data_IF_871598055775
#
_entry.id   IF_871598055775
#
_cell.length_a   1.000
_cell.length_b   1.000
_cell.length_c   1.000
_cell.angle_alpha   90.00
_cell.angle_beta   90.00
_cell.angle_gamma   90.00
#
_symmetry.space_group_name_H-M   'P 1'
#
loop_
_entity.id
_entity.type
_entity.pdbx_description
1 polymer ?
#
# COMPACT_ATOMS: atom_id res chain seq x y z
N UNK A 1 -15.20 4.10 -27.66
CA UNK A 1 -14.78 3.96 -26.64
C UNK A 1 -13.24 3.65 -26.93
N UNK A 2 -12.57 4.47 -25.94
CA UNK A 2 -11.11 5.35 -26.22
C UNK A 2 -9.82 3.96 -25.83
N UNK A 3 -9.26 3.27 -26.27
CA UNK A 3 -8.08 2.01 -26.24
C UNK A 3 -7.22 3.14 -26.59
N UNK A 4 -5.70 3.56 -26.02
CA UNK A 4 -4.87 3.49 -26.07
C UNK A 4 -3.27 2.44 -26.42
N UNK A 5 -2.95 2.43 -27.13
CA UNK A 5 -2.02 1.42 -27.85
C UNK A 5 -0.87 2.80 -27.92
N UNK A 6 0.61 1.94 -27.08
CA UNK A 6 1.77 2.77 -27.34
C UNK A 6 2.52 1.68 -28.69
N UNK A 7 2.92 2.18 -30.24
CA UNK A 7 3.55 1.02 -30.66
C UNK A 7 4.69 0.70 -30.43
N UNK A 8 4.94 -0.81 -30.61
CA UNK A 8 5.75 -1.20 -30.55
C UNK A 8 6.09 -2.17 -29.51
N UNK A 9 5.96 -1.98 -28.40
CA UNK A 9 6.05 -3.20 -26.94
C UNK A 9 4.59 -3.75 -26.16
N UNK A 10 5.38 -4.92 -25.69
CA UNK A 10 3.94 -5.78 -25.18
C UNK A 10 3.36 -4.59 -24.18
N UNK A 11 2.01 -4.98 -23.85
CA UNK A 11 0.76 -3.99 -23.45
C UNK A 11 1.42 -3.06 -21.92
N UNK A 12 1.25 -1.59 -22.76
CA UNK A 12 1.50 -0.85 -21.42
C UNK A 12 0.40 -0.17 -20.68
N UNK A 13 -0.60 -0.17 -20.82
CA UNK A 13 -1.88 -0.09 -20.48
C UNK A 13 -3.05 -1.13 -20.88
N UNK A 14 -3.38 -2.32 -20.17
CA UNK A 14 -4.57 -2.90 -20.55
C UNK A 14 -5.56 -2.97 -19.71
N UNK A 15 -6.93 -2.78 -20.04
CA UNK A 15 -8.02 -3.54 -19.39
C UNK A 15 -8.71 -5.06 -19.71
N UNK A 16 -8.87 -6.22 -18.71
CA UNK A 16 -9.49 -6.86 -18.76
C UNK A 16 -10.98 -6.84 -19.25
N UNK A 17 -11.82 -7.77 -19.43
CA UNK A 17 -13.33 -8.38 -19.00
C UNK A 17 -13.81 -8.08 -17.57
N UNK A 18 -13.37 -7.70 -16.89
CA UNK A 18 -13.83 -7.35 -15.45
C UNK A 18 -13.59 -6.18 -15.02
N UNK A 19 -13.04 -5.12 -16.24
CA UNK A 19 -12.62 -3.82 -16.08
C UNK A 19 -11.41 -3.48 -15.21
N UNK A 20 -10.51 -4.43 -14.99
CA UNK A 20 -9.47 -4.60 -14.02
C UNK A 20 -8.29 -3.78 -14.85
N UNK A 21 -7.70 -3.50 -14.25
CA UNK A 21 -6.08 -2.40 -15.40
C UNK A 21 -4.86 -2.75 -14.64
N UNK A 22 -4.42 -3.10 -16.12
CA UNK A 22 -3.12 -3.80 -15.98
C UNK A 22 -1.99 -2.96 -16.71
N UNK A 23 -0.92 -2.61 -15.78
CA UNK A 23 0.64 -1.57 -16.44
C UNK A 23 1.75 -2.57 -16.43
N UNK A 24 1.75 -2.62 -17.97
CA UNK A 24 3.00 -4.01 -18.24
C UNK A 24 2.31 -5.52 -18.07
N UNK A 25 1.15 -5.79 -17.87
CA UNK A 25 0.92 -6.80 -17.51
C UNK A 25 -0.61 -7.38 -18.50
N UNK A 26 -0.90 -8.03 -19.21
CA UNK A 26 -2.58 -8.88 -18.73
C UNK A 26 -3.05 -9.84 -18.42
N UNK A 27 -2.43 -10.33 -17.25
CA UNK A 27 -2.88 -11.15 -16.48
C UNK A 27 -2.36 -10.58 -15.23
N UNK A 28 -4.44 -9.58 -14.82
CA UNK A 28 -4.29 -9.15 -13.98
C UNK A 28 -5.15 -9.50 -12.46
N UNK A 29 -4.71 -9.90 -11.61
CA UNK A 29 -5.23 -10.46 -9.69
C UNK A 29 -6.14 -9.62 -9.37
N UNK A 30 -5.65 -8.34 -9.71
CA UNK A 30 -6.27 -7.33 -8.24
C UNK A 30 -6.84 -6.28 -9.31
N UNK A 31 -7.98 -5.21 -8.90
CA UNK A 31 -8.71 -4.59 -9.38
C UNK A 31 -7.45 -3.43 -10.66
N UNK A 32 -5.99 -2.97 -9.97
CA UNK A 32 -5.19 -2.55 -10.38
C UNK A 32 -4.16 -3.05 -10.18
N UNK A 33 -3.49 -3.62 -11.66
CA UNK A 33 -1.79 -4.47 -11.38
C UNK A 33 -0.64 -4.11 -12.12
N UNK A 34 0.49 -3.38 -11.43
CA UNK A 34 1.74 -2.69 -11.97
C UNK A 34 3.00 -4.15 -12.18
N UNK A 35 3.23 -4.04 -13.22
CA UNK A 35 4.32 -5.32 -13.67
C UNK A 35 5.22 -4.17 -13.83
N UNK A 36 6.08 -4.07 -12.71
CA UNK A 36 7.28 -2.57 -12.35
C UNK A 36 7.23 -1.99 -11.43
N UNK A 37 8.00 -0.95 -11.28
CA UNK A 37 8.08 -0.33 -10.08
C UNK A 37 6.57 0.95 -10.15
N UNK A 38 6.39 0.97 -9.01
CA UNK A 38 5.34 2.21 -9.15
C UNK A 38 6.60 3.62 -8.56
N UNK A 39 6.46 4.47 -9.30
CA UNK A 39 7.09 5.93 -8.73
C UNK A 39 6.07 6.76 -8.41
N UNK A 40 6.05 7.44 -7.08
CA UNK A 40 4.84 8.16 -6.86
C UNK A 40 5.68 8.96 -5.81
N UNK A 41 4.83 10.79 -6.88
CA UNK A 41 5.68 11.65 -5.65
C UNK A 41 4.31 12.31 -5.15
N UNK A 42 5.13 12.62 -3.82
CA UNK A 42 3.92 13.24 -2.90
C UNK A 42 3.70 11.95 -1.74
N UNK A 43 4.55 10.98 -1.97
CA UNK A 43 3.84 9.44 -1.04
C UNK A 43 3.10 9.05 -1.34
N UNK A 44 2.64 7.79 -0.83
CA UNK A 44 1.93 6.73 -1.20
C UNK A 44 0.94 6.41 -0.10
N UNK A 45 -0.18 6.60 -0.31
CA UNK A 45 -1.45 6.53 0.47
C UNK A 45 -2.22 5.27 0.26
N UNK A 46 -2.88 4.71 1.48
CA UNK A 46 -4.11 4.08 1.17
C UNK A 46 -5.12 4.44 2.63
N UNK A 47 -6.43 3.90 1.66
CA UNK A 47 -7.07 4.71 2.93
C UNK A 47 -7.10 6.01 3.35
N UNK A 48 -6.86 7.15 2.71
CA UNK A 48 -6.81 8.59 2.67
C UNK A 48 -5.07 9.01 3.96
N UNK A 49 -4.66 7.85 4.02
CA UNK A 49 -3.30 7.57 5.34
C UNK A 49 -2.39 7.57 4.21
N UNK A 50 -1.38 8.52 4.31
CA UNK A 50 0.15 8.34 4.06
C UNK A 50 0.47 7.06 4.70
N UNK A 51 1.41 6.33 3.80
CA UNK A 51 2.18 5.02 4.75
C UNK A 51 3.61 5.55 4.71
N UNK A 52 3.74 5.91 3.24
CA UNK A 52 5.27 6.31 3.09
C UNK A 52 4.68 7.77 2.35
N UNK A 53 5.55 8.58 3.17
CA UNK A 53 5.68 10.23 2.45
C UNK A 53 6.30 10.66 1.35
N UNK A 54 6.35 12.07 1.17
CA UNK A 54 6.91 12.47 0.17
C UNK A 54 8.28 12.56 0.13
N UNK A 55 9.03 12.70 1.54
CA UNK A 55 10.47 12.18 1.34
C UNK A 55 10.92 10.93 2.07
N UNK A 56 10.21 9.90 1.62
CA UNK A 56 10.14 8.59 1.83
C UNK A 56 10.25 7.84 3.18
N UNK A 57 9.65 8.52 4.51
CA UNK A 57 9.60 7.99 5.31
C UNK A 57 8.63 7.41 5.48
N UNK A 58 8.82 5.81 5.99
CA UNK A 58 7.60 5.10 6.35
C UNK A 58 6.73 5.70 7.73
N UNK A 59 5.31 5.86 7.74
CA UNK A 59 4.34 6.23 8.47
C UNK A 59 3.66 5.05 9.26
N UNK A 60 3.79 4.13 9.98
CA UNK A 60 3.30 3.52 10.20
C UNK A 60 1.94 4.41 11.03
N UNK A 61 0.72 3.63 11.27
CA UNK A 61 -0.91 3.91 11.58
C UNK A 61 -0.51 4.34 13.41
N UNK A 62 -0.24 5.73 13.71
CA UNK A 62 -0.72 5.89 14.95
C UNK A 62 -2.08 5.24 15.85
N UNK A 63 -2.11 4.95 16.54
CA UNK A 63 -3.23 4.40 17.09
C UNK A 63 -2.74 3.95 19.30
N UNK A 64 -3.90 4.26 19.85
CA UNK A 64 -3.84 3.48 20.81
C UNK A 64 -3.86 1.93 21.17
N UNK A 65 -3.23 1.43 22.10
CA UNK A 65 -2.52 0.17 21.95
C UNK A 65 -4.43 -0.81 21.82
N UNK A 66 -5.46 -0.74 22.50
CA UNK A 66 -6.59 -0.77 22.61
C UNK A 66 -7.18 -0.93 21.00
N UNK A 67 -7.31 0.09 20.47
CA UNK A 67 -7.95 0.32 19.53
C UNK A 67 -7.01 -0.09 17.99
N UNK A 68 -5.94 -0.40 18.47
CA UNK A 68 -5.07 -1.44 16.92
C UNK A 68 -5.58 -2.71 17.12
N UNK A 69 -5.56 -3.12 15.80
CA UNK A 69 -5.89 -4.65 15.92
C UNK A 69 -4.73 -5.28 15.96
N UNK A 70 -4.69 -6.74 16.33
CA UNK A 70 -4.47 -7.80 16.44
C UNK A 70 -2.81 -8.00 15.65
N UNK A 71 -1.66 -8.50 15.51
CA UNK A 71 -1.17 -8.43 14.24
C UNK A 71 -0.92 -7.26 14.14
N UNK A 72 -0.58 -6.47 14.34
CA UNK A 72 -0.09 -4.70 13.59
C UNK A 72 1.27 -4.50 13.93
N UNK A 73 1.89 -3.69 13.40
CA UNK A 73 2.55 -2.69 13.89
C UNK A 73 2.48 -1.31 13.34
N UNK A 74 2.46 -0.74 14.08
CA UNK A 74 2.23 0.53 14.45
C UNK A 74 2.79 1.62 15.61
N UNK A 75 2.74 2.92 15.46
CA UNK A 75 3.23 3.62 16.48
C UNK A 75 2.07 4.09 17.70
N UNK A 76 2.60 3.64 18.71
CA UNK A 76 1.42 3.57 19.98
C UNK A 76 1.56 4.95 20.37
N UNK A 77 0.70 5.39 20.95
CA UNK A 77 0.53 6.49 21.08
C UNK A 77 0.58 6.42 22.97
N UNK A 78 -0.21 5.05 23.23
CA UNK A 78 0.08 4.75 24.52
C UNK A 78 1.33 4.33 25.46
N UNK A 79 2.06 4.14 24.77
CA UNK A 79 3.79 3.83 25.01
C UNK A 79 4.29 4.78 24.64
N UNK A 80 4.31 5.69 23.06
CA UNK A 80 5.33 6.89 22.25
C UNK A 80 6.17 6.24 21.90
N UNK A 81 6.41 4.90 20.90
CA UNK A 81 7.05 3.79 20.37
C UNK A 81 6.12 3.21 19.30
N UNK A 82 7.18 2.83 18.47
CA UNK A 82 7.06 1.85 17.89
C UNK A 82 6.66 0.49 18.55
N UNK A 83 5.63 -0.38 17.94
CA UNK A 83 5.16 -1.23 18.49
C UNK A 83 4.99 -2.55 17.55
N UNK A 84 4.78 -3.32 17.80
CA UNK A 84 4.01 -4.83 17.29
C UNK A 84 3.05 -5.52 18.70
N UNK A 85 1.85 -5.47 18.05
CA UNK A 85 1.09 -6.51 18.71
C UNK A 85 0.83 -7.41 18.44
N UNK A 86 0.94 -8.60 19.33
CA UNK A 86 0.85 -10.08 18.80
C UNK A 86 -0.88 -10.00 18.17
N UNK A 87 -0.78 -11.55 17.98
CA UNK A 87 -1.93 -12.39 17.59
C UNK A 87 -2.93 -12.50 19.26
N UNK A 88 -2.27 -12.09 20.17
CA UNK A 88 -2.92 -12.59 21.90
C UNK A 88 -3.28 -10.94 22.36
N UNK A 89 -3.12 -10.09 21.29
CA UNK A 89 -2.97 -8.93 22.10
C UNK A 89 -2.02 -7.94 22.81
N UNK A 90 -1.10 -8.77 23.24
CA UNK A 90 0.28 -8.19 23.98
C UNK A 90 0.95 -7.34 23.08
N UNK A 91 1.35 -6.40 23.29
CA UNK A 91 2.13 -5.10 22.61
C UNK A 91 3.39 -4.93 23.60
N UNK A 92 3.99 -5.16 21.90
CA UNK A 92 5.76 -5.46 22.34
C UNK A 92 6.21 -4.54 21.72
N UNK A 93 7.35 -3.38 22.39
CA UNK A 93 7.91 -2.41 21.77
C UNK A 93 9.17 -3.22 21.30
N UNK A 94 9.20 -2.45 20.11
CA UNK A 94 10.47 -2.18 19.46
C UNK A 94 11.44 -1.38 19.46
N UNK A 95 11.13 -0.37 19.64
CA UNK A 95 11.88 1.31 19.77
C UNK A 95 11.33 1.87 20.95
#
# INVERSE_FOLDING_TARGET
PLILFTHGNSNQIYMDTDGQVGFGTSTVNDAVEVSGTVDSTGGYEVDNSAVIDGDGFFKPKSSADAAAPNNSIYYSTDASKLVYKDSGGTVNNLY
#
